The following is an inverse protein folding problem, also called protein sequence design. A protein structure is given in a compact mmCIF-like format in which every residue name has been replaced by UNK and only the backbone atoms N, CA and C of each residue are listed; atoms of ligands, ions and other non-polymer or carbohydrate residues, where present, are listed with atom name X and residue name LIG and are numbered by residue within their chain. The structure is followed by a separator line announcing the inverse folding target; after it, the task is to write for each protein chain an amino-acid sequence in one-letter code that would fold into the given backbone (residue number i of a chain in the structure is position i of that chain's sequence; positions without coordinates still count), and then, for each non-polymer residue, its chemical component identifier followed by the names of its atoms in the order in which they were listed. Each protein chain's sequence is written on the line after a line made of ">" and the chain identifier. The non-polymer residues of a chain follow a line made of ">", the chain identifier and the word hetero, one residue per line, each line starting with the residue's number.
data_IF_775150805539
#
_entry.id   IF_775150805539
#
_cell.length_a   1.000
_cell.length_b   1.000
_cell.length_c   1.000
_cell.angle_alpha   90.00
_cell.angle_beta   90.00
_cell.angle_gamma   90.00
#
_symmetry.space_group_name_H-M   'P 1'
#
loop_
_entity.id
_entity.type
_entity.pdbx_description
1 polymer ?
#
# COMPACT_ATOMS: atom_id res chain seq x y z
N UNK A 1 22.53 -3.96 -56.27
CA UNK A 1 21.02 -3.74 -55.98
C UNK A 1 20.75 -4.88 -54.93
N UNK A 2 20.90 -4.76 -53.33
CA UNK A 2 19.70 -4.82 -52.72
C UNK A 2 20.31 -4.17 -51.45
N UNK A 3 19.82 -3.10 -51.08
CA UNK A 3 19.92 -2.53 -49.90
C UNK A 3 19.23 -3.24 -48.59
N UNK A 4 19.42 -3.52 -47.70
CA UNK A 4 19.02 -3.62 -46.19
C UNK A 4 18.26 -2.71 -45.92
N UNK A 5 17.14 -2.30 -45.54
CA UNK A 5 16.27 -1.87 -44.83
C UNK A 5 16.15 -2.07 -43.25
N UNK A 6 16.87 -1.40 -42.86
CA UNK A 6 17.11 -0.76 -41.19
C UNK A 6 15.88 -0.38 -40.46
N UNK A 7 14.73 -0.76 -40.30
CA UNK A 7 13.90 -0.56 -39.54
C UNK A 7 14.27 -0.18 -38.20
N UNK A 8 13.94 1.59 -38.02
CA UNK A 8 14.10 2.03 -37.10
C UNK A 8 12.81 2.09 -36.24
N UNK A 9 13.45 1.50 -35.04
CA UNK A 9 11.87 1.82 -33.90
C UNK A 9 12.21 2.85 -33.24
N UNK A 10 11.45 3.99 -33.31
CA UNK A 10 11.02 5.14 -32.88
C UNK A 10 10.57 4.78 -31.60
N UNK A 11 11.59 4.77 -30.53
CA UNK A 11 10.72 5.24 -28.83
C UNK A 11 10.43 6.59 -28.81
N UNK A 12 8.87 7.00 -28.33
CA UNK A 12 8.72 8.12 -28.23
C UNK A 12 9.00 8.22 -26.60
N UNK A 13 9.86 9.46 -26.33
CA UNK A 13 10.11 9.50 -25.30
C UNK A 13 9.14 10.99 -24.65
N UNK A 14 8.26 10.46 -24.27
CA UNK A 14 7.44 11.28 -23.58
C UNK A 14 7.89 12.72 -22.67
N UNK A 15 8.62 13.53 -22.72
CA UNK A 15 8.66 14.44 -22.03
C UNK A 15 7.58 15.70 -21.80
N UNK A 16 6.55 15.75 -21.03
CA UNK A 16 5.52 16.40 -20.43
C UNK A 16 6.02 17.59 -19.72
N UNK A 17 5.65 18.85 -20.03
CA UNK A 17 6.04 19.85 -19.68
C UNK A 17 4.25 20.21 -19.52
N UNK A 18 3.49 21.13 -18.04
CA UNK A 18 2.79 20.87 -17.72
C UNK A 18 2.61 22.34 -17.88
N UNK A 19 1.20 23.08 -18.54
CA UNK A 19 0.51 24.03 -18.81
C UNK A 19 -0.38 23.88 -17.98
N UNK A 20 -0.57 25.32 -16.83
CA UNK A 20 -1.59 25.43 -15.99
C UNK A 20 -1.99 26.39 -16.50
N UNK A 21 -3.28 26.27 -16.50
CA UNK A 21 -5.21 27.05 -16.29
C UNK A 21 -5.59 26.86 -14.99
N UNK A 22 -4.85 28.30 -14.80
CA UNK A 22 -5.92 28.31 -12.98
C UNK A 22 -7.63 28.51 -13.18
N UNK A 23 -8.10 27.43 -13.17
CA UNK A 23 -9.78 27.30 -12.57
C UNK A 23 -9.78 27.41 -11.00
N UNK A 24 -10.39 28.34 -10.35
CA UNK A 24 -10.59 28.31 -8.91
C UNK A 24 -11.72 27.02 -8.72
N UNK A 25 -11.11 26.27 -8.00
CA UNK A 25 -11.47 25.35 -7.17
C UNK A 25 -12.60 25.76 -5.81
N UNK A 26 -13.71 25.10 -5.79
CA UNK A 26 -14.52 24.91 -4.69
C UNK A 26 -13.96 24.22 -3.19
N UNK A 27 -14.06 24.72 -2.09
CA UNK A 27 -13.19 23.83 -1.09
C UNK A 27 -14.15 22.93 -0.68
N UNK A 28 -14.52 21.87 -0.83
CA UNK A 28 -14.77 20.61 0.30
C UNK A 28 -14.18 19.76 0.35
N UNK A 29 -13.03 20.72 1.48
CA UNK A 29 -11.69 19.80 1.99
C UNK A 29 -12.49 19.42 3.47
N UNK A 30 -12.90 18.02 3.97
CA UNK A 30 -13.05 17.65 5.73
C UNK A 30 -11.95 16.92 5.91
N UNK A 31 -10.95 16.60 4.87
CA UNK A 31 -9.20 16.06 5.60
C UNK A 31 -8.40 17.59 5.42
N UNK A 32 -7.42 16.62 5.60
CA UNK A 32 -6.45 18.06 5.96
C UNK A 32 -5.93 18.97 5.06
N UNK A 33 -5.98 18.35 3.31
CA UNK A 33 -5.30 18.88 2.39
C UNK A 33 -7.41 20.16 1.72
N UNK A 34 -6.48 20.81 1.61
CA UNK A 34 -7.80 21.41 0.33
C UNK A 34 -8.46 20.99 -0.77
N UNK A 35 -7.86 19.80 -1.44
CA UNK A 35 -8.59 18.59 -2.35
C UNK A 35 -7.61 17.86 -2.38
N UNK A 36 -8.15 17.11 -3.33
CA UNK A 36 -7.13 15.30 -3.52
C UNK A 36 -7.37 15.48 -5.07
N UNK A 37 -6.21 14.74 -5.93
CA UNK A 37 -6.82 13.80 -6.74
C UNK A 37 -6.00 12.58 -6.86
N UNK A 38 -6.65 12.03 -8.04
CA UNK A 38 -6.05 10.04 -7.88
C UNK A 38 -5.98 10.15 -9.17
N UNK A 39 -5.00 8.98 -9.68
CA UNK A 39 -4.49 8.61 -10.81
C UNK A 39 -4.95 7.08 -10.77
N UNK A 40 -4.95 6.31 -11.77
CA UNK A 40 -5.19 4.87 -11.82
C UNK A 40 -4.29 4.24 -12.43
N UNK A 41 -3.74 2.92 -11.98
CA UNK A 41 -2.72 2.11 -12.87
C UNK A 41 -3.61 0.75 -13.05
N UNK A 42 -3.60 0.67 -14.15
CA UNK A 42 -3.90 -1.25 -14.85
C UNK A 42 -3.00 -2.02 -14.94
N UNK A 43 -2.95 -3.12 -14.34
CA UNK A 43 -2.02 -4.01 -15.18
C UNK A 43 -2.57 -5.46 -15.56
N UNK A 44 -2.11 -5.75 -16.57
CA UNK A 44 -2.33 -7.09 -17.26
C UNK A 44 -1.68 -8.25 -16.72
N UNK A 45 -1.88 -8.44 -16.09
CA UNK A 45 -0.95 -10.29 -15.56
C UNK A 45 -1.63 -11.34 -16.18
N UNK A 46 -2.29 -11.42 -17.26
CA UNK A 46 -2.51 -12.45 -17.71
C UNK A 46 -1.82 -12.65 -19.24
N UNK A 47 -1.22 -13.85 -19.76
CA UNK A 47 -0.75 -14.02 -21.06
C UNK A 47 -1.54 -13.69 -22.75
N UNK A 48 -2.60 -12.85 -22.59
CA UNK A 48 -3.89 -12.63 -23.32
C UNK A 48 -4.12 -10.76 -23.36
N UNK A 49 -4.51 -10.23 -24.33
CA UNK A 49 -4.70 -8.92 -24.33
C UNK A 49 -5.72 -8.92 -23.33
N UNK A 50 -6.25 -8.14 -22.23
CA UNK A 50 -7.18 -7.97 -21.56
C UNK A 50 -8.30 -6.58 -22.08
N UNK A 51 -9.77 -6.52 -21.91
CA UNK A 51 -10.78 -6.12 -22.04
C UNK A 51 -11.15 -5.70 -20.93
N UNK A 52 -11.13 -4.31 -20.47
CA UNK A 52 -11.49 -3.36 -19.46
C UNK A 52 -12.34 -2.58 -19.32
N UNK A 53 -13.17 -2.32 -18.64
CA UNK A 53 -14.53 -1.65 -17.92
C UNK A 53 -13.89 -0.53 -16.91
N UNK A 54 -13.77 0.63 -16.84
CA UNK A 54 -13.38 1.55 -15.85
C UNK A 54 -15.29 2.23 -15.75
N UNK A 55 -15.97 1.71 -14.30
CA UNK A 55 -17.28 2.73 -14.06
C UNK A 55 -16.89 3.21 -13.15
N UNK A 56 -16.99 4.84 -12.91
CA UNK A 56 -17.09 5.85 -12.39
C UNK A 56 -18.13 6.09 -11.91
N UNK A 57 -18.25 5.83 -10.47
CA UNK A 57 -19.82 6.05 -9.76
C UNK A 57 -19.37 7.46 -8.44
N UNK A 58 -20.31 8.42 -8.51
CA UNK A 58 -20.78 9.36 -7.46
C UNK A 58 -20.26 8.73 -6.07
N UNK A 59 -20.37 9.50 -5.37
CA UNK A 59 -20.69 8.96 -3.62
C UNK A 59 -22.55 8.97 -3.61
N UNK A 60 -22.92 9.38 -4.15
CA UNK A 60 -24.53 8.92 -3.82
C UNK A 60 -24.69 7.61 -4.83
N UNK A 61 -23.50 6.84 -6.12
CA UNK A 61 -23.55 5.76 -6.41
C UNK A 61 -24.05 5.91 -7.64
N UNK A 62 -24.77 7.44 -8.00
CA UNK A 62 -24.65 7.28 -9.43
C UNK A 62 -23.85 7.30 -10.21
N UNK A 63 -23.81 6.45 -11.72
CA UNK A 63 -22.58 6.19 -12.60
C UNK A 63 -22.61 7.89 -13.18
N UNK A 64 -21.16 8.44 -13.38
CA UNK A 64 -20.62 9.40 -13.50
C UNK A 64 -20.17 8.77 -15.05
N UNK A 65 -19.87 7.84 -15.74
CA UNK A 65 -18.98 7.21 -16.29
C UNK A 65 -18.32 6.20 -16.44
N UNK A 66 -18.64 5.51 -17.75
CA UNK A 66 -18.27 4.03 -18.06
C UNK A 66 -16.71 5.23 -19.15
N UNK A 67 -15.07 4.05 -19.35
CA UNK A 67 -13.87 4.05 -20.00
C UNK A 67 -13.99 2.63 -19.87
N UNK A 68 -14.04 2.24 -21.64
CA UNK A 68 -13.69 0.77 -21.63
C UNK A 68 -12.08 1.39 -22.91
N UNK A 69 -10.94 0.14 -22.52
CA UNK A 69 -9.81 0.03 -23.02
C UNK A 69 -9.63 -1.42 -23.43
N UNK A 70 -8.35 -1.40 -23.75
CA UNK A 70 -7.51 -2.57 -23.89
C UNK A 70 -6.32 -2.68 -23.02
N UNK A 71 -5.79 -3.03 -22.35
CA UNK A 71 -4.25 -3.83 -21.90
C UNK A 71 -3.47 -5.18 -22.75
N UNK A 72 -2.50 -4.61 -22.91
CA UNK A 72 -1.77 -5.80 -24.00
C UNK A 72 -1.19 -6.69 -22.41
N UNK A 73 -0.96 -7.69 -23.05
CA UNK A 73 -0.34 -9.02 -22.24
C UNK A 73 0.85 -8.15 -21.65
N UNK A 74 1.28 -8.62 -20.04
CA UNK A 74 2.18 -8.07 -19.17
C UNK A 74 2.72 -6.51 -19.72
N UNK A 75 1.45 -5.99 -19.52
CA UNK A 75 1.65 -4.25 -20.03
C UNK A 75 0.97 -3.81 -18.72
N UNK A 76 0.98 -2.29 -18.27
CA UNK A 76 0.69 -1.53 -17.71
C UNK A 76 -0.33 -0.30 -18.74
N UNK A 77 -1.35 0.17 -17.83
CA UNK A 77 -2.13 2.09 -18.52
C UNK A 77 -1.97 2.47 -16.95
N UNK A 78 -1.46 3.79 -17.30
CA UNK A 78 -1.91 4.71 -16.36
C UNK A 78 -2.95 5.69 -16.85
N UNK A 79 -3.58 6.05 -15.97
CA UNK A 79 -5.29 7.23 -16.54
C UNK A 79 -4.82 8.33 -15.52
N UNK A 80 -3.82 9.23 -15.96
CA UNK A 80 -3.82 10.70 -14.76
C UNK A 80 -4.42 11.52 -14.77
N UNK A 81 -5.40 11.33 -16.09
CA UNK A 81 -6.57 12.50 -15.99
C UNK A 81 -7.62 11.30 -16.10
N UNK A 82 -8.69 11.39 -15.13
CA UNK A 82 -9.93 10.99 -14.93
C UNK A 82 -10.95 11.20 -15.87
N UNK A 83 -11.24 10.72 -16.49
CA UNK A 83 -12.45 10.80 -17.78
C UNK A 83 -14.15 11.26 -16.77
N UNK A 84 -13.88 12.02 -15.95
CA UNK A 84 -15.34 12.73 -14.95
C UNK A 84 -15.09 14.08 -15.07
N UNK A 85 -16.16 14.59 -14.45
CA UNK A 85 -15.94 16.19 -14.19
C UNK A 85 -15.79 16.57 -13.13
N UNK A 86 -15.17 17.61 -13.27
CA UNK A 86 -14.36 18.61 -11.94
C UNK A 86 -15.10 18.88 -11.29
N UNK A 87 -14.59 18.20 -9.91
CA UNK A 87 -15.73 17.96 -8.76
C UNK A 87 -15.94 16.45 -8.11
N UNK A 88 -15.55 15.82 -9.37
CA UNK A 88 -15.87 14.16 -8.86
C UNK A 88 -15.62 14.26 -7.41
N UNK A 89 -16.14 13.30 -6.61
CA UNK A 89 -15.96 12.45 -5.27
C UNK A 89 -16.66 11.11 -5.47
N UNK A 90 -15.85 10.24 -5.24
CA UNK A 90 -16.67 8.93 -5.42
C UNK A 90 -15.89 7.66 -5.74
N UNK A 91 -16.06 6.46 -6.49
CA UNK A 91 -15.39 5.58 -6.35
C UNK A 91 -15.28 4.65 -7.91
N UNK A 92 -14.30 3.59 -8.54
CA UNK A 92 -14.44 3.20 -9.92
C UNK A 92 -14.34 1.98 -9.38
N UNK A 93 -15.50 1.55 -10.70
CA UNK A 93 -15.40 0.10 -10.06
C UNK A 93 -14.53 -0.51 -11.78
N UNK A 94 -13.36 -1.54 -11.75
CA UNK A 94 -12.61 -2.36 -12.86
C UNK A 94 -13.23 -3.68 -13.42
N UNK A 95 -14.08 -3.64 -14.30
CA UNK A 95 -14.02 -4.79 -15.02
C UNK A 95 -13.51 -5.34 -16.28
N UNK A 96 -13.34 -6.70 -16.12
CA UNK A 96 -12.40 -6.90 -17.09
C UNK A 96 -12.38 -8.13 -17.55
N UNK A 97 -12.28 -8.98 -19.02
CA UNK A 97 -12.22 -10.52 -19.20
C UNK A 97 -10.91 -11.19 -18.90
N UNK A 98 -9.96 -10.53 -18.30
CA UNK A 98 -8.75 -11.02 -18.09
C UNK A 98 -8.46 -11.29 -16.61
N UNK A 99 -7.56 -11.66 -15.86
CA UNK A 99 -7.04 -11.25 -14.45
C UNK A 99 -6.15 -9.98 -15.05
N UNK A 100 -6.36 -8.85 -14.25
CA UNK A 100 -5.98 -7.27 -13.84
C UNK A 100 -5.86 -7.37 -12.69
N UNK A 101 -4.46 -6.54 -12.57
CA UNK A 101 -4.63 -5.77 -11.29
C UNK A 101 -4.54 -3.55 -10.87
N UNK A 102 -4.96 -3.29 -10.30
CA UNK A 102 -5.27 -2.01 -10.16
C UNK A 102 -4.05 -1.50 -8.96
N UNK A 103 -3.29 -0.14 -9.11
CA UNK A 103 -3.09 0.54 -8.13
C UNK A 103 -3.39 2.19 -8.43
N UNK A 104 -3.93 2.92 -7.14
CA UNK A 104 -4.20 4.02 -7.41
C UNK A 104 -3.19 4.96 -6.25
N UNK A 105 -3.00 6.31 -6.78
CA UNK A 105 -2.32 6.88 -6.42
C UNK A 105 -3.37 8.15 -6.05
N UNK A 106 -3.45 8.83 -4.16
CA UNK A 106 -4.16 9.54 -3.98
C UNK A 106 -3.25 10.51 -3.61
N UNK A 107 -3.40 11.58 -4.14
CA UNK A 107 -2.30 12.96 -4.20
C UNK A 107 -3.13 14.05 -3.61
N UNK A 108 -2.20 15.02 -2.73
CA UNK A 108 -3.28 16.63 -2.96
C UNK A 108 -3.28 17.13 -3.73
N UNK A 109 -4.05 18.26 -4.06
CA UNK A 109 -3.97 19.28 -5.03
C UNK A 109 -3.17 19.23 -5.97
N UNK A 110 -2.05 19.92 -4.72
CA UNK A 110 -1.09 20.46 -5.11
C UNK A 110 0.07 19.58 -5.74
N UNK A 111 0.06 18.53 -5.54
CA UNK A 111 1.07 17.24 -5.90
C UNK A 111 1.81 16.97 -4.95
N UNK A 112 2.40 17.49 -3.25
CA UNK A 112 3.11 17.63 -2.69
C UNK A 112 3.53 16.62 -1.20
N UNK A 113 1.83 16.11 -1.60
CA UNK A 113 1.68 14.56 -0.79
C UNK A 113 0.50 13.59 -1.17
N UNK A 114 0.94 12.71 -1.00
CA UNK A 114 -0.13 11.70 -1.84
C UNK A 114 0.42 9.56 -1.14
N UNK A 115 -0.86 9.06 -0.58
CA UNK A 115 -0.77 7.57 -0.79
C UNK A 115 -1.08 7.22 -1.54
N UNK A 116 -0.61 6.08 -1.78
CA UNK A 116 -0.75 4.58 -2.66
C UNK A 116 -1.28 3.38 -2.17
N UNK A 117 -2.20 2.91 -2.77
CA UNK A 117 -2.94 1.66 -2.58
C UNK A 117 -3.25 1.00 -3.63
N UNK A 118 -3.68 -0.61 -3.50
CA UNK A 118 -3.73 -1.63 -4.64
C UNK A 118 -5.25 -1.76 -4.33
N UNK A 119 -5.98 -1.46 -5.72
CA UNK A 119 -7.45 -2.02 -5.78
C UNK A 119 -7.59 -3.20 -5.36
N UNK A 120 -8.75 -3.62 -4.54
CA UNK A 120 -9.43 -4.94 -4.15
C UNK A 120 -10.40 -5.27 -5.42
N UNK A 121 -9.99 -7.01 -5.32
CA UNK A 121 -10.93 -7.59 -6.44
C UNK A 121 -11.96 -7.81 -5.89
N UNK A 122 -11.77 -8.11 -4.27
CA UNK A 122 -13.61 -8.74 -3.70
C UNK A 122 -14.19 -7.31 -2.54
N UNK A 123 -14.74 -7.43 -2.16
CA UNK A 123 -15.10 -6.59 -0.65
C UNK A 123 -15.56 -7.54 0.49
N UNK A 124 -15.81 -7.44 1.70
CA UNK A 124 -15.67 -8.24 2.52
C UNK A 124 -17.11 -7.52 3.43
N UNK A 125 -17.58 -8.13 4.16
CA UNK A 125 -18.93 -7.78 5.06
C UNK A 125 -18.43 -7.47 6.46
N UNK A 126 -16.80 -7.79 6.51
CA UNK A 126 -15.66 -7.52 7.51
C UNK A 126 -14.85 -6.56 7.68
N UNK A 127 -14.80 -5.51 7.49
CA UNK A 127 -13.16 -4.77 7.27
C UNK A 127 -12.51 -4.19 8.18
N UNK A 128 -11.04 -4.73 8.60
CA UNK A 128 -10.31 -4.21 10.03
C UNK A 128 -9.14 -3.14 9.36
N UNK A 129 -9.54 -2.04 10.32
CA UNK A 129 -8.37 -0.80 10.16
C UNK A 129 -7.45 -0.50 10.97
N UNK A 130 -6.52 -1.23 11.28
CA UNK A 130 -5.44 -1.43 12.46
C UNK A 130 -5.04 -0.15 12.94
N UNK A 131 -4.57 1.16 12.42
CA UNK A 131 -4.23 2.24 12.85
C UNK A 131 -5.03 3.48 11.72
N UNK A 132 -6.05 4.12 12.69
CA UNK A 132 -6.94 5.04 12.62
C UNK A 132 -6.34 6.46 13.86
N UNK A 133 -6.19 7.75 13.64
CA UNK A 133 -5.84 8.70 14.08
C UNK A 133 -6.82 9.92 14.19
N UNK A 134 -7.08 10.14 15.52
CA UNK A 134 -7.86 11.63 15.72
C UNK A 134 -7.25 12.74 16.53
N UNK A 135 -6.41 13.47 16.06
CA UNK A 135 -5.40 14.44 16.14
C UNK A 135 -3.95 13.75 17.41
N UNK A 136 -4.02 12.65 16.20
CA UNK A 136 -2.42 12.34 16.76
C UNK A 136 -1.30 13.20 17.18
N UNK A 137 0.15 12.98 17.34
CA UNK A 137 1.03 13.23 17.88
C UNK A 137 1.43 13.62 16.11
N UNK A 138 2.24 15.00 16.19
CA UNK A 138 2.77 15.26 14.92
C UNK A 138 1.52 15.83 13.75
N UNK A 139 0.28 16.11 14.63
CA UNK A 139 -0.98 16.55 13.89
C UNK A 139 -1.70 15.64 13.00
N UNK A 140 -1.04 14.34 13.32
CA UNK A 140 -2.11 13.29 12.30
C UNK A 140 -3.12 13.13 12.57
N UNK A 141 -4.23 13.15 11.21
CA UNK A 141 -5.62 12.61 11.12
C UNK A 141 -5.56 11.76 10.50
N UNK A 142 -6.38 10.87 10.24
CA UNK A 142 -7.37 9.51 9.44
C UNK A 142 -8.47 10.08 8.44
N UNK A 143 -8.51 9.58 7.63
CA UNK A 143 -10.07 9.54 7.21
C UNK A 143 -9.89 8.03 6.68
N UNK A 144 -11.33 7.45 6.06
CA UNK A 144 -10.95 6.05 5.37
C UNK A 144 -12.37 6.24 4.60
N UNK A 145 -12.39 5.98 2.96
CA UNK A 145 -12.88 5.64 2.06
C UNK A 145 -13.77 4.54 1.89
N UNK A 146 -14.85 4.19 1.98
CA UNK A 146 -15.72 2.79 1.91
C UNK A 146 -16.80 3.12 1.02
N UNK A 147 -16.37 1.95 0.21
CA UNK A 147 -17.16 1.38 -1.14
C UNK A 147 -18.15 0.24 -0.79
N UNK A 148 -19.28 0.64 -1.36
CA UNK A 148 -20.70 -0.51 -1.57
C UNK A 148 -20.20 -1.07 -3.15
N UNK A 149 -19.85 -2.00 -3.89
CA UNK A 149 -19.89 -2.16 -5.07
C UNK A 149 -20.86 -2.92 -5.60
N UNK A 150 -21.81 -3.06 -4.85
CA UNK A 150 -23.15 -4.08 -5.18
C UNK A 150 -24.36 -3.59 -5.58
N UNK A 151 -25.30 -3.89 -6.72
CA UNK A 151 -26.19 -3.33 -7.11
C UNK A 151 -27.46 -3.06 -6.36
N UNK A 152 -27.18 -3.80 -4.65
CA UNK A 152 -28.14 -3.37 -3.45
C UNK A 152 -27.57 -2.61 -2.38
N UNK A 153 -28.49 -1.90 -1.58
CA UNK A 153 -28.04 -1.15 -0.63
C UNK A 153 -27.48 -1.70 0.78
N UNK A 154 -26.86 -1.35 1.42
CA UNK A 154 -26.24 -2.02 2.61
C UNK A 154 -26.74 -1.04 3.74
N UNK A 155 -26.42 -1.69 4.90
CA UNK A 155 -25.89 -1.14 6.36
C UNK A 155 -25.01 -1.05 6.56
N UNK A 156 -23.79 -0.73 7.63
CA UNK A 156 -22.74 -0.70 7.88
C UNK A 156 -22.55 -0.26 9.22
N UNK A 157 -22.15 -0.78 10.06
CA UNK A 157 -21.89 -0.76 11.32
C UNK A 157 -19.95 -0.52 11.81
N UNK A 158 -19.57 0.65 12.21
CA UNK A 158 -18.09 0.81 12.36
C UNK A 158 -17.78 1.27 14.11
N UNK A 159 -17.06 -0.25 14.35
CA UNK A 159 -16.65 0.04 16.02
C UNK A 159 -15.40 0.49 15.78
N UNK A 160 -15.38 1.31 17.07
CA UNK A 160 -13.68 2.04 17.02
C UNK A 160 -13.62 1.26 17.87
N UNK A 161 -11.87 0.83 18.65
CA UNK A 161 -11.37 0.33 19.69
C UNK A 161 -11.31 1.17 21.11
N UNK A 162 -11.60 2.92 20.65
CA UNK A 162 -12.00 3.00 22.20
C UNK A 162 -13.58 3.78 22.45
N UNK A 163 -14.19 2.61 21.80
CA UNK A 163 -15.58 2.11 22.11
C UNK A 163 -16.65 3.16 21.21
N UNK A 164 -16.50 4.37 20.41
CA UNK A 164 -17.07 5.00 19.81
C UNK A 164 -17.67 4.22 18.72
N UNK A 165 -19.45 4.42 17.78
CA UNK A 165 -19.79 3.66 17.26
C UNK A 165 -20.44 4.09 16.37
N UNK A 166 -20.19 4.16 15.18
CA UNK A 166 -21.47 4.67 14.10
C UNK A 166 -21.96 4.03 12.90
N UNK A 167 -23.30 4.43 12.53
CA UNK A 167 -24.06 3.55 11.55
C UNK A 167 -24.21 4.21 10.29
N UNK A 168 -24.24 3.56 9.26
CA UNK A 168 -24.93 4.53 7.81
C UNK A 168 -25.04 3.11 7.31
N UNK A 169 -26.55 3.69 6.53
CA UNK A 169 -27.13 3.17 4.63
C UNK A 169 -26.29 3.39 3.77
N UNK A 170 -25.64 2.92 3.45
CA UNK A 170 -24.89 3.09 1.63
C UNK A 170 -25.72 2.67 0.90
N UNK A 171 -26.23 3.11 -0.29
CA UNK A 171 -27.02 2.77 -1.54
C UNK A 171 -25.79 1.73 -2.21
N UNK A 172 -27.16 0.98 -3.24
CA UNK A 172 -25.93 0.71 -4.41
C UNK A 172 -24.88 1.19 -5.36
N UNK A 173 -23.89 0.76 -4.91
CA UNK A 173 -22.31 1.65 -5.86
C UNK A 173 -22.06 2.46 -5.10
N UNK A 174 -22.59 3.52 -4.19
CA UNK A 174 -22.38 4.13 -3.29
C UNK A 174 -21.07 3.95 -2.44
N UNK A 175 -20.28 5.80 -2.04
CA UNK A 175 -19.51 5.79 -1.34
C UNK A 175 -19.51 6.44 -0.06
N UNK A 176 -18.98 6.05 0.74
CA UNK A 176 -19.14 6.99 2.19
C UNK A 176 -17.18 7.56 2.52
N UNK A 177 -17.08 8.77 2.94
CA UNK A 177 -16.16 9.06 3.53
C UNK A 177 -16.15 9.02 5.14
N UNK A 178 -15.92 8.87 6.05
CA UNK A 178 -15.19 8.78 7.46
C UNK A 178 -14.08 9.52 7.50
N UNK A 179 -14.56 11.11 8.55
CA UNK A 179 -13.04 11.44 8.93
C UNK A 179 -13.00 11.93 10.26
N UNK A 180 -12.32 11.20 10.95
CA UNK A 180 -11.70 10.66 12.43
C UNK A 180 -11.92 11.85 13.00
N UNK A 181 -11.09 12.71 12.76
CA UNK A 181 -11.32 14.57 13.49
C UNK A 181 -12.07 15.04 13.68
N UNK A 182 -13.55 14.64 12.55
CA UNK A 182 -15.16 15.23 12.95
C UNK A 182 -16.11 14.13 14.07
N UNK A 183 -15.45 12.86 14.26
CA UNK A 183 -15.79 12.04 14.80
C UNK A 183 -15.37 11.88 16.41
N UNK A 184 -16.48 11.77 17.55
CA UNK A 184 -16.18 12.08 18.99
C UNK A 184 -15.51 10.65 19.63
N UNK A 185 -14.19 10.68 18.94
CA UNK A 185 -13.16 9.80 19.87
C UNK A 185 -12.64 9.92 21.15
N UNK A 186 -12.21 8.85 21.45
CA UNK A 186 -11.51 9.74 23.37
C UNK A 186 -10.17 8.95 22.97
N UNK A 187 -9.80 8.70 22.25
CA UNK A 187 -8.52 7.81 22.14
C UNK A 187 -7.58 8.85 20.78
N UNK A 188 -6.13 9.69 20.76
CA UNK A 188 -6.18 10.13 19.25
C UNK A 188 -5.31 8.61 18.66
N UNK A 189 -4.76 7.35 18.75
CA UNK A 189 -4.82 6.38 18.32
C UNK A 189 -5.81 4.77 18.67
N UNK A 190 -6.45 4.76 17.21
CA UNK A 190 -6.81 3.36 17.77
C UNK A 190 -7.34 2.65 16.48
N UNK A 191 -7.87 1.41 16.32
CA UNK A 191 -8.18 0.57 15.47
C UNK A 191 -9.93 0.67 15.33
N UNK A 192 -10.57 -0.24 13.89
CA UNK A 192 -11.78 0.00 13.45
C UNK A 192 -12.19 -1.49 13.08
N UNK A 193 -13.07 -1.62 13.35
CA UNK A 193 -13.91 -3.12 12.77
C UNK A 193 -14.81 -2.06 11.78
N UNK A 194 -15.13 -2.72 11.01
CA UNK A 194 -16.20 -2.44 9.99
C UNK A 194 -16.76 -3.39 9.47
N UNK A 195 -18.18 -3.65 9.82
CA UNK A 195 -19.29 -4.50 9.75
C UNK A 195 -20.54 -4.24 8.98
N UNK A 196 -20.82 -4.98 7.68
CA UNK A 196 -22.10 -4.54 7.07
C UNK A 196 -23.02 -6.21 6.68
N UNK A 197 -23.67 -5.86 5.76
CA UNK A 197 -25.01 -6.57 5.25
C UNK A 197 -24.28 -6.87 3.94
N UNK A 198 -23.72 -6.84 3.10
CA UNK A 198 -23.02 -7.05 1.87
C UNK A 198 -21.72 -6.61 1.72
N UNK A 199 -20.91 -7.08 0.92
CA UNK A 199 -19.54 -6.89 0.85
C UNK A 199 -18.63 -5.58 0.64
N UNK A 200 -18.57 -5.04 1.45
CA UNK A 200 -17.96 -3.84 1.00
C UNK A 200 -16.16 -3.41 1.07
N UNK A 201 -15.64 -2.73 0.16
CA UNK A 201 -14.62 -2.24 0.31
C UNK A 201 -14.54 -1.30 1.06
N UNK A 202 -13.01 -0.90 1.59
CA UNK A 202 -12.33 -0.07 2.41
C UNK A 202 -11.11 1.04 2.25
N UNK A 203 -10.32 1.83 1.90
CA UNK A 203 -9.15 2.67 1.36
C UNK A 203 -9.16 3.75 2.72
N UNK A 204 -7.98 3.35 3.91
CA UNK A 204 -7.65 4.49 4.55
C UNK A 204 -6.48 5.25 4.43
N UNK A 205 -6.68 6.77 4.67
CA UNK A 205 -5.70 7.79 4.55
C UNK A 205 -5.36 8.63 5.17
N UNK A 206 -4.13 8.54 6.20
CA UNK A 206 -3.42 9.08 7.22
C UNK A 206 -2.37 10.36 6.51
N UNK A 207 -2.88 11.47 6.99
CA UNK A 207 -2.17 12.88 6.97
C UNK A 207 -1.83 13.62 8.32
N UNK A 208 -1.04 14.61 7.71
CA UNK A 208 -0.70 15.35 8.70
C UNK A 208 -0.94 16.99 7.59
N UNK A 209 -0.48 17.94 7.43
CA UNK A 209 -0.41 19.35 6.99
C UNK A 209 0.30 19.06 5.79
N UNK A 210 1.21 18.05 5.64
CA UNK A 210 2.65 17.90 4.44
C UNK A 210 2.42 16.62 4.21
N UNK A 211 2.19 15.83 4.19
CA UNK A 211 2.40 14.24 4.52
C UNK A 211 1.36 13.35 4.45
N UNK A 212 1.16 12.03 3.38
CA UNK A 212 -0.02 11.16 3.40
C UNK A 212 0.43 10.00 2.64
N UNK A 213 -0.35 8.92 3.72
CA UNK A 213 -0.58 7.81 3.85
C UNK A 213 -1.64 7.22 3.30
N UNK A 214 -1.17 6.05 2.57
CA UNK A 214 -2.69 5.47 2.12
C UNK A 214 -2.53 3.74 2.00
N UNK A 215 -3.22 2.76 2.71
CA UNK A 215 -3.50 1.28 2.93
C UNK A 215 -5.02 0.66 3.06
N UNK A 216 -4.87 -0.63 2.47
CA UNK A 216 -6.62 -1.11 1.90
C UNK A 216 -7.06 -1.49 3.77
N UNK A 217 -8.07 -1.86 3.45
CA UNK A 217 -8.69 -2.50 4.84
C UNK A 217 -8.43 -3.99 4.91
N UNK A 218 -8.58 -4.58 5.76
CA UNK A 218 -8.38 -5.96 5.91
C UNK A 218 -9.57 -6.76 6.05
N UNK A 219 -9.76 -7.85 5.25
CA UNK A 219 -10.63 -8.77 5.12
C UNK A 219 -10.62 -9.58 6.07
N UNK A 220 -9.41 -10.04 6.79
CA UNK A 220 -9.36 -11.25 7.76
C UNK A 220 -7.87 -10.76 8.43
N UNK A 221 -7.80 -11.00 9.55
CA UNK A 221 -6.40 -11.14 9.82
C UNK A 221 -5.73 -12.56 10.33
N UNK A 222 -4.27 -12.68 10.28
CA UNK A 222 -3.35 -13.39 9.49
C UNK A 222 -2.97 -13.83 11.19
N UNK A 223 -2.76 -15.60 11.62
CA UNK A 223 -2.12 -15.59 13.17
C UNK A 223 -0.54 -15.35 12.65
N UNK A 224 0.12 -15.64 12.05
CA UNK A 224 1.89 -14.75 11.83
C UNK A 224 1.98 -14.13 10.96
N UNK A 225 1.25 -12.78 10.67
CA UNK A 225 1.17 -11.92 9.57
C UNK A 225 3.04 -11.56 9.43
N UNK A 226 3.36 -11.31 8.07
CA UNK A 226 4.67 -11.15 7.88
C UNK A 226 4.71 -9.66 7.11
N UNK A 227 6.12 -8.56 7.39
CA UNK A 227 6.20 -7.40 6.66
C UNK A 227 7.36 -7.15 6.26
N UNK A 228 7.74 -7.75 4.94
CA UNK A 228 9.01 -7.64 4.24
C UNK A 228 10.01 -6.43 4.42
N UNK A 229 9.08 -5.51 4.80
CA UNK A 229 10.23 -4.53 5.15
C UNK A 229 9.98 -3.40 6.42
N UNK A 230 11.16 -3.58 7.05
CA UNK A 230 11.53 -2.76 8.55
C UNK A 230 12.24 -1.28 8.25
N UNK A 231 12.46 -0.79 8.51
CA UNK A 231 13.36 0.45 8.27
C UNK A 231 13.40 1.02 9.80
N UNK A 232 14.73 1.18 10.36
CA UNK A 232 15.08 2.04 11.46
C UNK A 232 16.10 2.55 11.35
N UNK A 233 16.47 4.19 11.80
CA UNK A 233 17.52 4.50 11.57
C UNK A 233 18.12 4.68 9.88
N UNK A 234 17.16 4.48 8.94
CA UNK A 234 17.78 4.35 7.70
C UNK A 234 17.46 5.66 7.40
N UNK A 235 18.71 6.40 7.00
CA UNK A 235 18.82 8.31 6.50
C UNK A 235 17.58 8.89 7.02
N UNK A 236 16.88 8.42 8.23
CA UNK A 236 15.98 9.17 8.78
C UNK A 236 14.61 8.42 8.73
N UNK A 237 14.71 7.33 7.87
CA UNK A 237 13.40 6.72 7.71
C UNK A 237 13.21 5.50 9.16
N UNK A 238 12.17 5.87 9.86
CA UNK A 238 11.87 4.93 10.61
C UNK A 238 10.59 4.45 10.60
N UNK A 239 10.14 3.08 10.90
CA UNK A 239 9.22 2.41 11.01
C UNK A 239 8.11 2.02 12.17
N UNK A 240 7.28 2.55 12.06
CA UNK A 240 5.96 2.02 12.99
C UNK A 240 4.80 0.49 12.68
N UNK A 241 4.67 -0.37 13.54
CA UNK A 241 4.09 -1.23 12.64
C UNK A 241 2.89 -1.51 14.15
N UNK A 242 1.60 -1.00 13.37
CA UNK A 242 0.49 -1.17 14.29
C UNK A 242 -0.53 -2.52 14.18
N UNK A 243 -0.40 -3.20 15.16
CA UNK A 243 -0.73 -4.31 15.34
C UNK A 243 -1.89 -4.80 15.68
N UNK A 244 -3.61 -4.61 15.18
CA UNK A 244 -4.23 -5.05 15.60
C UNK A 244 -5.07 -6.60 16.11
N UNK A 245 -5.40 -6.85 17.30
CA UNK A 245 -5.70 -8.03 17.62
C UNK A 245 -7.50 -8.29 16.81
N UNK A 246 -7.92 -8.76 16.03
CA UNK A 246 -9.05 -8.62 15.41
C UNK A 246 -9.62 -10.04 16.03
N UNK A 247 -9.38 -10.74 16.96
CA UNK A 247 -9.92 -11.84 17.84
C UNK A 247 -10.46 -11.46 19.12
N UNK A 248 -11.23 -12.17 19.93
CA UNK A 248 -11.61 -12.38 20.92
C UNK A 248 -10.99 -12.74 22.86
N UNK A 249 -9.64 -12.73 22.49
CA UNK A 249 -8.76 -13.08 23.79
C UNK A 249 -7.83 -11.93 23.38
N UNK A 250 -7.14 -11.89 24.69
CA UNK A 250 -5.75 -11.37 24.49
C UNK A 250 -4.80 -12.29 24.32
N UNK A 251 -3.64 -11.91 23.87
CA UNK A 251 -2.35 -12.28 22.82
C UNK A 251 -1.40 -11.86 23.35
N UNK A 252 -0.46 -12.55 23.60
CA UNK A 252 1.03 -11.96 23.98
C UNK A 252 1.55 -12.16 22.42
N UNK A 253 2.12 -11.53 21.33
CA UNK A 253 2.58 -11.37 19.97
C UNK A 253 4.11 -10.93 20.27
N UNK A 254 4.95 -11.90 19.64
CA UNK A 254 6.29 -11.79 19.76
C UNK A 254 6.43 -11.46 18.02
N UNK A 255 7.27 -10.44 17.69
CA UNK A 255 7.38 -9.62 16.30
C UNK A 255 9.29 -10.20 15.99
N UNK A 256 9.83 -11.41 15.11
CA UNK A 256 10.87 -10.63 15.19
C UNK A 256 11.54 -9.90 13.61
N UNK A 257 12.47 -9.60 14.11
CA UNK A 257 13.34 -8.74 12.99
C UNK A 257 14.37 -9.26 12.66
N UNK A 258 14.60 -9.23 10.85
CA UNK A 258 15.63 -9.94 10.40
C UNK A 258 16.43 -9.02 9.39
N UNK A 259 17.59 -8.79 9.32
CA UNK A 259 18.20 -7.78 8.93
C UNK A 259 18.63 -8.95 7.59
N UNK A 260 18.00 -7.22 6.10
CA UNK A 260 18.79 -8.10 4.87
C UNK A 260 19.27 -7.44 3.94
N UNK A 261 19.93 -6.05 4.95
CA UNK A 261 20.96 -4.75 4.21
C UNK A 261 21.46 -4.92 5.62
N UNK A 262 21.08 -4.13 6.68
CA UNK A 262 21.72 -3.55 8.01
C UNK A 262 21.06 -4.02 9.01
N UNK A 263 21.86 -4.28 10.23
CA UNK A 263 21.32 -4.31 11.54
C UNK A 263 21.43 -5.53 11.71
N UNK A 264 21.21 -5.72 13.47
CA UNK A 264 21.41 -7.08 13.87
C UNK A 264 20.14 -7.44 13.97
N UNK A 265 19.70 -9.33 13.77
CA UNK A 265 18.46 -9.80 14.18
C UNK A 265 17.98 -9.10 15.17
N UNK A 266 16.65 -9.35 16.01
CA UNK A 266 16.38 -9.23 17.12
C UNK A 266 14.54 -9.14 17.36
N UNK A 267 14.09 -9.46 18.37
CA UNK A 267 12.65 -9.56 18.76
C UNK A 267 12.01 -8.54 19.36
N UNK A 268 10.98 -8.06 19.39
CA UNK A 268 10.29 -7.08 20.42
C UNK A 268 8.65 -8.17 20.57
N UNK A 269 8.13 -8.37 22.13
CA UNK A 269 7.18 -8.85 22.45
C UNK A 269 6.29 -7.88 22.99
N UNK A 270 4.80 -7.62 22.41
CA UNK A 270 4.11 -6.88 24.03
C UNK A 270 2.63 -7.58 23.84
N UNK A 271 1.88 -7.61 24.80
CA UNK A 271 0.53 -8.01 24.83
C UNK A 271 -0.60 -7.00 24.26
N UNK A 272 -1.29 -7.71 23.41
CA UNK A 272 -2.34 -6.82 22.20
C UNK A 272 -4.08 -7.55 23.14
N UNK A 273 -4.62 -6.77 23.57
CA UNK A 273 -5.85 -7.12 24.13
C UNK A 273 -6.82 -7.10 22.65
N UNK A 274 -7.81 -8.33 23.32
CA UNK A 274 -8.66 -8.10 21.94
C UNK A 274 -9.92 -6.99 21.58
N UNK A 275 -9.64 -7.26 20.65
CA UNK A 275 -10.35 -6.12 19.57
C UNK A 275 -9.74 -4.53 19.87
N UNK A 276 -8.14 -5.02 20.61
CA UNK A 276 -7.36 -3.49 20.71
C UNK A 276 -6.23 -3.24 19.43
N UNK A 277 -5.38 -2.58 19.11
CA UNK A 277 -4.02 -2.24 18.57
C UNK A 277 -3.15 -1.34 19.72
N UNK A 278 -1.57 -2.18 19.13
CA UNK A 278 -0.31 -2.02 19.37
C UNK A 278 0.76 -1.49 18.52
N UNK A 279 1.18 -0.19 18.79
CA UNK A 279 2.53 -0.15 17.94
C UNK A 279 3.47 -0.48 18.30
N UNK A 280 4.23 -1.95 17.20
CA UNK A 280 5.74 -2.13 17.27
C UNK A 280 6.68 -1.60 16.95
N UNK A 281 7.87 -2.35 16.43
CA UNK A 281 9.20 -1.28 16.08
C UNK A 281 9.66 -0.04 16.23
N UNK A 282 8.76 0.90 16.58
CA UNK A 282 9.07 2.16 16.93
C UNK A 282 10.02 2.47 18.06
N UNK A 283 9.56 2.44 19.73
CA UNK A 283 9.70 1.87 20.82
C UNK A 283 11.39 1.28 21.10
N UNK A 284 11.19 -0.06 19.88
CA UNK A 284 12.10 -1.18 20.14
C UNK A 284 13.80 -1.01 19.55
N UNK A 285 13.43 -0.25 18.35
CA UNK A 285 14.49 0.68 17.73
C UNK A 285 14.64 1.75 17.88
N UNK A 286 13.88 2.42 18.88
CA UNK A 286 14.42 3.59 19.09
C UNK A 286 15.06 3.61 20.39
N UNK A 287 14.29 2.82 21.47
CA UNK A 287 15.04 3.04 22.88
C UNK A 287 15.11 1.21 23.17
N UNK A 288 15.24 0.78 22.76
CA UNK A 288 15.06 -0.86 22.89
C UNK A 288 13.72 -1.60 23.71
N UNK A 289 12.71 0.02 23.97
CA UNK A 289 11.44 -0.80 24.60
C UNK A 289 10.63 -2.25 24.17
N UNK A 290 10.88 -2.87 25.52
CA UNK A 290 9.56 -4.32 24.82
C UNK A 290 10.69 -5.34 24.37
N UNK A 291 11.91 -4.96 24.05
CA UNK A 291 12.80 -5.83 22.90
C UNK A 291 14.17 -6.33 23.52
N UNK A 292 14.77 -6.77 22.63
CA UNK A 292 16.20 -6.95 22.50
C UNK A 292 16.62 -5.81 21.69
N UNK A 293 16.18 -5.70 20.93
CA UNK A 293 16.79 -4.63 19.79
C UNK A 293 17.57 -3.47 20.10
N UNK A 294 18.55 -3.00 19.88
CA UNK A 294 19.97 -1.83 20.06
C UNK A 294 18.98 -0.63 19.78
N UNK A 295 18.89 -0.07 20.80
CA UNK A 295 17.96 1.72 20.46
C UNK A 295 19.34 2.45 19.36
N UNK A 296 18.97 3.07 18.42
CA UNK A 296 19.23 3.81 17.93
C UNK A 296 20.39 2.88 16.58
N UNK A 297 20.15 1.93 16.50
CA UNK A 297 20.91 0.51 15.30
C UNK A 297 19.95 1.12 14.23
N UNK A 298 20.92 1.22 13.13
CA UNK A 298 20.55 1.22 11.63
C UNK A 298 19.93 0.32 11.32
N UNK A 299 18.51 -0.28 11.12
CA UNK A 299 18.02 -1.76 10.55
C UNK A 299 17.48 -1.23 9.03
N UNK A 300 17.95 -2.59 8.31
CA UNK A 300 17.34 -2.56 7.14
C UNK A 300 16.80 -4.24 6.82
N UNK A 301 15.44 -4.66 6.82
CA UNK A 301 15.27 -5.84 7.04
C UNK A 301 13.60 -6.19 6.69
N UNK A 302 13.69 -7.51 7.32
CA UNK A 302 12.00 -7.38 7.71
C UNK A 302 11.58 -8.00 8.58
N UNK A 303 10.03 -7.92 8.92
CA UNK A 303 9.87 -8.24 10.80
C UNK A 303 8.31 -9.48 10.09
N UNK A 304 8.69 -10.66 10.95
CA UNK A 304 7.06 -11.71 11.01
C UNK A 304 6.81 -11.59 12.45
N UNK A 305 5.94 -12.09 12.24
CA UNK A 305 4.89 -12.52 13.87
C UNK A 305 5.66 -13.87 13.93
N UNK A 306 6.31 -14.70 15.35
CA UNK A 306 6.73 -15.65 15.87
C UNK A 306 6.12 -15.92 16.77
N UNK A 307 5.34 -15.41 17.32
CA UNK A 307 4.58 -16.05 18.71
C UNK A 307 3.23 -14.89 18.83
N UNK A 308 2.21 -15.91 18.84
CA UNK A 308 1.00 -15.56 19.26
C UNK A 308 0.16 -16.25 19.97
N UNK A 309 0.21 -15.75 21.40
CA UNK A 309 0.07 -17.08 22.62
C UNK A 309 -1.47 -17.49 22.45
N UNK A 310 -1.82 -16.52 22.11
CA UNK A 310 -3.77 -17.36 22.00
C UNK A 310 -4.29 -17.45 20.30
N UNK A 311 -3.23 -17.31 19.57
CA UNK A 311 -3.36 -17.64 17.94
C UNK A 311 -4.66 -16.89 17.23
N UNK A 312 -4.37 -15.25 17.73
CA UNK A 312 -5.64 -14.69 17.19
C UNK A 312 -5.38 -14.02 15.88
N UNK A 313 -6.32 -14.02 15.37
CA UNK A 313 -6.07 -13.11 13.97
C UNK A 313 -5.86 -12.07 14.23
N UNK A 314 -4.80 -11.12 13.96
CA UNK A 314 -3.98 -10.28 13.35
C UNK A 314 -3.53 -9.39 12.06
N UNK A 315 -3.85 -8.46 11.93
CA UNK A 315 -4.04 -7.22 11.18
C UNK A 315 -2.92 -5.95 11.27
N UNK A 316 -1.83 -5.92 10.58
CA UNK A 316 -1.15 -5.00 10.42
C UNK A 316 -0.90 -3.80 9.68
N UNK A 317 -0.68 -2.49 9.93
CA UNK A 317 0.17 -1.74 9.46
C UNK A 317 1.22 -1.38 9.33
N UNK A 318 1.81 -1.16 8.22
CA UNK A 318 3.41 -0.77 7.86
C UNK A 318 3.70 0.66 7.94
N UNK A 319 3.77 1.26 8.76
CA UNK A 319 3.93 3.26 8.63
C UNK A 319 5.16 3.05 8.54
N UNK A 320 6.18 3.98 7.08
CA UNK A 320 7.48 4.61 6.81
C UNK A 320 7.20 5.80 7.27
N UNK A 321 8.14 6.72 8.00
CA UNK A 321 7.97 7.75 8.25
C UNK A 321 9.45 8.65 8.20
N UNK A 322 9.81 9.66 7.44
CA UNK A 322 10.94 10.16 7.95
C UNK A 322 11.13 10.83 8.98
N UNK A 323 11.78 11.08 10.63
CA UNK A 323 11.86 11.09 11.79
C UNK A 323 12.46 12.68 12.10
N UNK A 324 13.11 13.79 10.94
CA UNK A 324 13.13 14.92 11.28
C UNK A 324 12.57 15.77 9.49
N UNK A 325 11.94 17.28 10.55
CA UNK A 325 11.50 18.36 9.55
C UNK A 325 12.91 18.09 8.64
N UNK A 326 13.21 18.82 7.40
CA UNK A 326 12.00 19.41 6.58
C UNK A 326 11.59 18.08 5.89
N UNK A 327 11.70 16.57 6.09
CA UNK A 327 11.51 15.66 5.06
C UNK A 327 9.78 14.96 5.79
N UNK A 328 9.13 15.89 4.82
CA UNK A 328 7.17 15.06 4.87
C UNK A 328 7.56 14.15 4.24
N UNK A 329 8.18 12.84 4.40
CA UNK A 329 8.33 11.38 3.61
C UNK A 329 7.69 10.57 4.51
N UNK A 330 6.07 9.50 3.85
CA UNK A 330 5.15 9.54 4.99
C UNK A 330 4.30 8.22 3.96
N UNK A 331 4.89 6.87 3.88
CA UNK A 331 3.72 5.98 3.01
C UNK A 331 3.59 4.71 4.14
N UNK A 332 2.66 4.15 3.87
CA UNK A 332 2.30 2.95 4.82
C UNK A 332 1.89 1.68 3.57
N UNK A 333 1.77 0.33 4.34
CA UNK A 333 1.35 -0.69 3.26
C UNK A 333 1.00 -1.58 4.64
N UNK A 334 0.17 -2.49 3.95
CA UNK A 334 -0.41 -3.79 4.75
C UNK A 334 0.43 -4.89 4.86
N UNK A 335 0.69 -5.25 6.14
CA UNK A 335 1.09 -6.84 6.59
C UNK A 335 0.26 -7.92 5.40
N UNK A 336 0.88 -9.20 5.65
CA UNK A 336 0.81 -10.32 4.49
C UNK A 336 0.46 -11.04 5.34
N UNK A 337 -0.51 -12.42 4.83
CA UNK A 337 -0.58 -13.67 5.60
C UNK A 337 0.40 -14.24 4.52
N UNK A 338 0.79 -14.90 5.64
CA UNK A 338 1.70 -16.01 4.97
C UNK A 338 1.12 -17.46 4.07
N UNK A 339 -0.27 -17.59 4.63
CA UNK A 339 -1.04 -18.53 4.15
C UNK A 339 -1.40 -18.33 2.44
N UNK A 340 -1.86 -17.02 2.33
CA UNK A 340 -1.90 -16.07 0.81
C UNK A 340 -0.91 -16.35 -0.04
N UNK A 341 -0.15 -16.05 0.73
CA UNK A 341 1.37 -16.23 -0.42
C UNK A 341 1.57 -16.88 -1.46
N UNK A 342 1.96 -16.41 -2.94
CA UNK A 342 2.06 -17.62 -3.70
C UNK A 342 4.06 -17.86 -3.99
N UNK A 343 4.28 -18.26 -4.97
CA UNK A 343 5.25 -18.33 -5.82
C UNK A 343 5.85 -17.76 -6.33
N UNK A 344 5.15 -16.54 -7.25
CA UNK A 344 5.57 -15.53 -7.51
C UNK A 344 4.21 -14.03 -7.25
N UNK A 345 5.24 -13.32 -7.65
CA UNK A 345 4.56 -11.57 -7.30
C UNK A 345 4.99 -10.42 -8.42
N UNK A 346 4.01 -9.73 -8.41
CA UNK A 346 4.15 -9.00 -9.31
C UNK A 346 4.04 -7.42 -9.31
N UNK A 347 4.94 -6.79 -9.32
CA UNK A 347 5.30 -5.39 -9.35
C UNK A 347 5.04 -4.22 -10.40
N UNK A 348 3.99 -3.69 -10.84
CA UNK A 348 3.42 -2.84 -11.98
C UNK A 348 3.96 -1.94 -11.98
N UNK A 349 4.99 -1.42 -11.37
CA UNK A 349 5.86 0.16 -11.37
C UNK A 349 7.26 0.27 -10.67
N UNK A 350 7.84 0.18 -11.34
CA UNK A 350 9.76 0.03 -10.98
C UNK A 350 10.38 1.52 -11.69
N UNK A 351 11.13 1.99 -11.11
CA UNK A 351 11.70 3.34 -11.55
C UNK A 351 13.51 3.27 -11.69
N UNK A 352 13.72 3.77 -12.28
CA UNK A 352 15.52 3.86 -12.30
C UNK A 352 15.34 5.62 -12.54
N UNK A 353 15.72 6.44 -11.65
CA UNK A 353 15.98 7.84 -12.13
C UNK A 353 15.17 8.53 -13.07
N UNK A 354 13.99 7.87 -12.98
CA UNK A 354 13.01 8.60 -13.99
C UNK A 354 12.22 9.95 -13.66
N UNK A 355 12.70 11.07 -14.25
CA UNK A 355 12.47 12.07 -13.40
C UNK A 355 12.90 12.41 -12.09
N UNK A 356 14.07 11.85 -11.50
CA UNK A 356 14.85 11.79 -10.33
C UNK A 356 14.11 10.59 -9.49
N UNK A 357 12.44 9.91 -9.71
CA UNK A 357 12.52 8.64 -8.85
C UNK A 357 12.91 7.70 -9.04
N UNK A 358 12.65 6.79 -8.10
CA UNK A 358 13.83 5.12 -8.09
C UNK A 358 13.29 4.69 -7.20
N UNK A 359 12.88 3.30 -7.53
CA UNK A 359 12.32 2.28 -6.69
C UNK A 359 13.70 1.42 -5.57
N UNK A 360 13.17 0.84 -4.52
CA UNK A 360 13.65 -0.22 -4.19
C UNK A 360 12.14 -1.41 -4.02
N UNK A 361 12.92 -2.75 -3.94
CA UNK A 361 12.31 -4.05 -4.10
C UNK A 361 12.57 -4.61 -2.87
N UNK A 362 11.25 -5.05 -2.15
CA UNK A 362 11.93 -6.27 -0.24
C UNK A 362 11.19 -7.58 -1.18
N UNK A 363 11.89 -8.57 -1.49
CA UNK A 363 11.09 -9.99 -1.71
C UNK A 363 11.10 -10.57 -0.52
N UNK A 364 10.17 -11.17 0.52
CA UNK A 364 10.90 -12.03 1.60
C UNK A 364 9.86 -13.68 1.36
N UNK A 365 11.04 -15.25 1.94
CA UNK A 365 10.18 -15.58 1.37
C UNK A 365 9.44 -16.08 2.99
N UNK A 366 8.30 -15.99 2.70
CA UNK A 366 7.46 -16.68 3.93
C UNK A 366 6.74 -18.58 4.03
N UNK A 367 7.53 -18.98 2.82
CA UNK A 367 7.50 -20.60 2.83
C UNK A 367 8.49 -21.03 4.02
N UNK A 368 8.19 -22.39 3.88
CA UNK A 368 8.98 -23.24 5.11
C UNK A 368 9.97 -24.01 4.76
N UNK A 369 10.61 -23.40 3.11
CA UNK A 369 11.89 -24.20 2.37
C UNK A 369 12.71 -23.07 2.08
N UNK A 370 14.10 -23.30 1.88
CA UNK A 370 14.97 -22.35 1.48
C UNK A 370 14.34 -22.65 0.28
N UNK A 371 14.84 -21.37 -0.73
CA UNK A 371 14.12 -20.94 -2.00
C UNK A 371 14.67 -20.42 -2.94
N UNK A 372 15.41 -20.53 -4.78
CA UNK A 372 16.30 -19.61 -5.26
C UNK A 372 14.90 -18.55 -5.77
N UNK A 373 15.38 -17.09 -5.82
CA UNK A 373 14.26 -16.51 -6.49
C UNK A 373 15.24 -15.76 -7.50
N UNK A 374 14.32 -15.53 -8.88
CA UNK A 374 15.01 -15.06 -9.90
C UNK A 374 13.48 -13.66 -9.97
N UNK A 375 14.29 -12.70 -10.02
CA UNK A 375 13.06 -11.24 -10.67
C UNK A 375 13.94 -10.55 -12.08
N UNK A 376 12.66 -10.60 -12.90
CA UNK A 376 12.83 -9.89 -14.38
C UNK A 376 12.10 -8.63 -14.50
N UNK A 377 12.99 -7.57 -15.28
CA UNK A 377 12.27 -6.32 -15.54
C UNK A 377 12.19 -6.07 -16.91
N UNK A 378 11.01 -5.67 -16.96
CA UNK A 378 10.39 -5.72 -18.44
C UNK A 378 11.09 -4.83 -18.96
N UNK A 379 11.18 -5.08 -20.52
CA UNK A 379 12.05 -4.29 -21.43
C UNK A 379 13.59 -3.85 -21.50
N UNK A 380 14.21 -4.88 -20.18
CA UNK A 380 15.61 -4.63 -19.81
C UNK A 380 16.12 -6.06 -19.55
N UNK A 381 17.40 -6.39 -19.81
CA UNK A 381 18.03 -7.50 -19.41
C UNK A 381 18.94 -7.66 -18.15
N UNK A 382 18.17 -6.33 -17.10
CA UNK A 382 18.12 -6.57 -15.19
C UNK A 382 17.45 -7.17 -14.91
N UNK A 383 18.27 -8.52 -14.05
CA UNK A 383 17.76 -9.15 -13.42
C UNK A 383 18.63 -8.94 -11.91
N UNK A 384 17.63 -9.41 -10.56
CA UNK A 384 18.30 -10.09 -9.63
C UNK A 384 17.85 -11.16 -9.15
N UNK A 385 18.69 -11.79 -8.57
CA UNK A 385 19.05 -13.47 -7.89
C UNK A 385 18.94 -13.50 -6.59
N UNK A 386 18.73 -14.59 -6.12
CA UNK A 386 19.18 -15.14 -4.56
C UNK A 386 18.65 -15.95 -4.34
N UNK A 387 19.43 -16.61 -2.93
CA UNK A 387 18.87 -17.76 -2.74
C UNK A 387 18.18 -17.45 -1.02
N UNK A 388 17.04 -17.84 -0.65
CA UNK A 388 16.20 -16.91 1.14
C UNK A 388 15.91 -18.06 1.79
N UNK A 389 16.68 -18.38 2.92
CA UNK A 389 15.80 -19.14 4.16
C UNK A 389 14.79 -18.61 4.47
N UNK A 390 13.86 -19.02 5.40
CA UNK A 390 12.47 -19.01 5.62
C UNK A 390 12.67 -17.63 6.49
N UNK A 391 12.13 -16.46 6.40
CA UNK A 391 11.88 -14.98 6.65
C UNK A 391 13.17 -14.21 6.34
N UNK A 392 13.72 -14.83 5.57
CA UNK A 392 14.83 -13.80 4.92
C UNK A 392 14.27 -12.85 3.51
N UNK A 393 14.70 -12.07 3.88
CA UNK A 393 14.28 -11.07 2.74
C UNK A 393 15.55 -10.52 1.53
N UNK A 394 15.36 -10.46 -0.05
CA UNK A 394 16.49 -9.63 -0.55
C UNK A 394 15.83 -8.49 -1.27
N UNK A 395 16.46 -7.61 -0.31
CA UNK A 395 16.32 -6.18 -1.13
C UNK A 395 17.10 -5.69 -1.80
N UNK A 396 16.75 -4.71 -2.69
CA UNK A 396 17.55 -4.92 -4.11
C UNK A 396 16.33 -2.90 -4.05
N UNK A 397 17.72 -1.85 -4.25
CA UNK A 397 17.49 -0.69 -4.76
C UNK A 397 17.94 -0.78 -6.04
N UNK A 398 16.80 -0.11 -7.14
CA UNK A 398 17.53 0.06 -8.68
C UNK A 398 17.94 1.30 -9.06
N UNK A 399 18.42 2.43 -8.23
CA UNK A 399 18.67 3.30 -7.90
C UNK A 399 20.28 3.01 -9.05
N UNK A 400 20.46 3.58 -10.23
CA UNK A 400 21.08 3.47 -11.21
C UNK A 400 21.83 2.39 -11.76
N UNK A 401 21.02 1.21 -11.80
CA UNK A 401 21.07 -0.08 -12.31
C UNK A 401 20.76 -0.37 -13.10
N UNK A 402 19.51 -0.01 -13.75
CA UNK A 402 18.57 -0.52 -15.06
C UNK A 402 19.02 0.83 -16.21
N UNK A 403 18.72 1.63 -15.97
CA UNK A 403 19.32 2.88 -16.69
C UNK A 403 18.31 4.04 -16.75
N UNK A 404 18.79 5.34 -17.10
CA UNK A 404 18.48 6.47 -16.67
C UNK A 404 16.99 6.59 -17.59
N UNK A 405 15.98 7.34 -16.57
CA UNK A 405 14.66 7.48 -17.31
C UNK A 405 13.68 6.00 -16.97
N UNK A 406 14.26 4.88 -16.71
CA UNK A 406 13.58 4.08 -16.74
C UNK A 406 12.19 3.97 -16.15
N UNK A 407 10.82 3.53 -16.76
CA UNK A 407 9.74 2.79 -16.03
C UNK A 407 9.66 1.81 -16.46
N UNK A 408 8.82 0.75 -15.99
CA UNK A 408 8.57 -0.84 -16.26
C UNK A 408 8.18 -1.65 -14.74
N UNK A 409 8.03 -3.00 -15.14
CA UNK A 409 7.34 -3.25 -14.25
C UNK A 409 8.41 -5.12 -13.82
N UNK A 410 8.24 -5.31 -12.80
CA UNK A 410 9.00 -6.40 -12.17
C UNK A 410 8.46 -7.38 -12.07
N UNK A 411 8.95 -8.98 -11.90
CA UNK A 411 8.72 -9.94 -11.43
C UNK A 411 9.40 -11.07 -10.97
N UNK A 412 8.94 -11.42 -9.65
CA UNK A 412 9.68 -12.16 -8.95
C UNK A 412 9.27 -13.44 -8.98
N UNK A 413 9.85 -14.90 -9.29
CA UNK A 413 9.84 -16.15 -8.94
C UNK A 413 10.50 -17.31 -8.04
N UNK A 414 9.87 -17.67 -7.10
CA UNK A 414 10.44 -18.50 -6.07
C UNK A 414 10.49 -19.88 -6.66
N UNK A 415 12.04 -20.80 -6.90
CA UNK A 415 11.68 -21.95 -8.10
C UNK A 415 11.58 -23.56 -6.70
N UNK A 416 11.16 -23.13 -6.02
CA UNK A 416 11.14 -23.99 -4.57
C UNK A 416 9.74 -24.63 -4.37
N UNK A 417 9.13 -26.37 -4.66
CA UNK A 417 7.79 -26.21 -5.18
C UNK A 417 7.05 -25.89 -3.20
N UNK A 418 6.15 -25.15 -3.67
CA UNK A 418 5.35 -24.88 -2.59
C UNK A 418 5.80 -23.15 -2.16
N UNK A 419 6.91 -22.58 -2.79
CA UNK A 419 7.20 -21.40 -2.21
C UNK A 419 6.52 -20.67 -2.53
N UNK A 420 7.02 -19.96 -1.33
CA UNK A 420 5.67 -18.61 -0.61
C UNK A 420 6.27 -17.81 -0.71
N UNK A 421 6.59 -16.41 -1.26
CA UNK A 421 6.99 -14.75 -1.37
C UNK A 421 5.71 -14.03 -1.29
N UNK A 422 6.08 -13.21 -1.07
CA UNK A 422 5.78 -11.42 -0.40
C UNK A 422 6.59 -10.71 -0.88
N UNK A 423 6.09 -9.39 -1.26
CA UNK A 423 6.58 -8.30 -1.40
C UNK A 423 6.34 -6.80 -1.73
N UNK A 424 7.12 -6.07 -1.19
CA UNK A 424 6.59 -4.43 -1.38
C UNK A 424 7.65 -3.69 -2.12
N UNK A 425 6.91 -2.49 -2.70
CA UNK A 425 8.01 -1.51 -3.52
C UNK A 425 8.22 -0.13 -2.61
N UNK A 426 9.58 0.41 -2.23
CA UNK A 426 9.33 1.79 -2.56
C UNK A 426 9.53 1.85 -3.26
N UNK A 427 8.59 3.76 -3.91
CA UNK A 427 9.35 4.76 -4.61
C UNK A 427 9.67 6.05 -3.63
N UNK A 428 10.93 6.36 -4.28
CA UNK A 428 11.37 7.98 -3.55
C UNK A 428 11.82 8.51 -5.10
N UNK A 429 11.51 9.88 -4.45
CA UNK A 429 11.98 11.39 -5.31
C UNK A 429 13.36 11.73 -4.87
N UNK A 430 14.20 11.54 -5.31
CA UNK A 430 15.92 11.82 -5.07
C UNK A 430 16.02 13.81 -4.79
N UNK A 431 16.19 13.93 -3.54
CA UNK A 431 16.34 15.58 -3.92
C UNK A 431 14.70 16.30 -3.24
N UNK A 432 13.59 15.29 -2.74
CA UNK A 432 12.15 16.00 -2.41
C UNK A 432 12.33 16.62 -1.17
N UNK A 433 11.61 17.78 -1.62
CA UNK A 433 11.38 18.72 -0.64
C UNK A 433 10.01 18.79 0.49
N UNK A 434 9.25 18.05 -0.44
CA UNK A 434 7.64 17.66 -0.23
C UNK A 434 7.32 16.02 0.21
N UNK A 435 6.73 15.63 0.45
CA UNK A 435 6.12 13.83 0.43
C UNK A 435 6.21 13.45 -0.76
N UNK A 436 6.85 12.81 -1.41
CA UNK A 436 7.17 11.55 -2.76
C UNK A 436 7.65 10.33 -2.78
N UNK A 437 7.22 10.03 -1.37
CA UNK A 437 7.18 8.31 -0.37
C UNK A 437 6.02 7.87 -1.04
N UNK A 438 6.24 7.20 -2.30
CA UNK A 438 5.29 5.87 -1.92
C UNK A 438 5.50 4.35 -1.95
N UNK A 439 4.51 3.60 -1.20
CA UNK A 439 4.66 2.22 -0.79
C UNK A 439 3.67 1.19 -1.46
N UNK A 440 3.75 0.32 -1.99
CA UNK A 440 2.97 -0.62 -2.66
C UNK A 440 2.89 -1.73 -2.28
N UNK A 441 2.24 -2.55 -2.23
CA UNK A 441 2.07 -4.59 -2.10
C UNK A 441 2.59 -4.93 -3.63
N UNK A 442 3.02 -5.73 -3.64
CA UNK A 442 3.18 -6.79 -4.94
C UNK A 442 2.07 -7.80 -4.85
N UNK A 443 1.13 -7.94 -6.16
CA UNK A 443 0.51 -8.47 -6.26
C UNK A 443 0.66 -10.13 -6.32
N UNK A 444 0.01 -10.97 -5.30
CA UNK A 444 0.77 -12.64 -5.99
C UNK A 444 -0.12 -12.97 -7.18
N UNK A 445 0.38 -14.06 -8.18
CA UNK A 445 0.46 -14.60 -9.42
C UNK A 445 -0.13 -15.95 -8.96
#
# INVERSE_FOLDING_TARGET
>A
MKRKQRYAFVTIALALVFAFAIGYSHTHAQGQFPGYKSTIQTYNMSQSTANIILAFYRQDGSLEKTLTDIIERDRSKIYFTLPVQEGFSGSVVISSDQPVAALSNMMNSALTAGGTYVGESQGSTTVYLPLLMANSDGGFNSWFALQNPNPSSTNVTVNYSDGFTTNITLAAYASHNFYQKQESHTSNLFSAQVTSDEPVVVVAFLEDTASMAAYNGFASGAVNPAMPLVNANNNGINTDIQIQNTGDTDTSVTVSYMPSAAGSACTETQTVAAGQTVTFAGGAFENGANSTCSGGEKFIGSGYVTTNSASQPLAAVVSQRAGSSPLTQFAAYASFDPDEATSAVRMPTINDRNAGFFTSINVMNVGSSETAIECSFTDTTYTITGTLQPNETLTDLQANKIQDGYVGSATCRATADGAKIIAVVNQLKTGATDDQFQVYEAINQ
#
